data_IF_505873827068
#
_entry.id   IF_505873827068
#
_cell.length_a   1.000
_cell.length_b   1.000
_cell.length_c   1.000
_cell.angle_alpha   90.00
_cell.angle_beta   90.00
_cell.angle_gamma   90.00
#
_symmetry.space_group_name_H-M   'P 1'
#
loop_
_entity.id
_entity.type
_entity.pdbx_description
1 polymer ?
#
# COMPACT_ATOMS: atom_id res chain seq x y z
N UNK A 1 -3.62 -31.37 -19.07
CA UNK A 1 -4.01 -31.33 -18.03
C UNK A 1 -5.31 -32.19 -17.98
N UNK A 2 -5.97 -32.25 -18.56
CA UNK A 2 -7.34 -32.90 -18.91
C UNK A 2 -7.37 -33.91 -19.14
N UNK A 3 -6.46 -34.76 -20.47
CA UNK A 3 -6.58 -35.91 -21.18
C UNK A 3 -5.96 -36.78 -19.71
N UNK A 4 -4.98 -35.86 -18.97
CA UNK A 4 -4.26 -36.91 -18.05
C UNK A 4 -5.25 -37.70 -16.88
N UNK A 5 -5.60 -36.59 -16.18
CA UNK A 5 -7.10 -37.04 -15.61
C UNK A 5 -8.31 -38.34 -15.83
N UNK A 6 -8.24 -38.17 -17.08
CA UNK A 6 -9.01 -39.14 -18.02
C UNK A 6 -8.33 -40.41 -17.59
N UNK A 7 -7.16 -40.54 -18.04
CA UNK A 7 -5.98 -41.91 -18.10
C UNK A 7 -5.99 -42.38 -16.76
N UNK A 8 -5.54 -41.38 -15.52
CA UNK A 8 -5.45 -41.78 -14.36
C UNK A 8 -7.10 -42.14 -13.63
N UNK A 9 -7.71 -41.62 -14.01
CA UNK A 9 -9.14 -41.90 -12.53
C UNK A 9 -10.27 -42.62 -13.69
N UNK A 10 -9.77 -43.15 -15.06
CA UNK A 10 -10.48 -43.28 -15.69
C UNK A 10 -11.96 -42.63 -15.97
N UNK A 11 -12.13 -41.39 -16.02
CA UNK A 11 -12.99 -40.16 -15.08
C UNK A 11 -13.31 -39.68 -17.01
N UNK A 12 -14.69 -39.09 -17.12
CA UNK A 12 -15.30 -39.01 -18.25
C UNK A 12 -14.17 -37.29 -18.84
N UNK A 13 -14.13 -37.01 -19.72
CA UNK A 13 -13.76 -35.95 -20.14
C UNK A 13 -14.70 -34.45 -19.83
N UNK A 14 -15.90 -35.12 -19.63
CA UNK A 14 -16.88 -33.63 -18.84
C UNK A 14 -16.63 -33.53 -17.45
N UNK A 15 -16.08 -34.62 -16.97
CA UNK A 15 -16.04 -34.30 -15.58
C UNK A 15 -14.27 -33.46 -14.88
N UNK A 16 -13.46 -33.73 -16.06
CA UNK A 16 -12.02 -33.02 -15.77
C UNK A 16 -12.09 -31.00 -16.38
N UNK A 17 -13.13 -31.02 -17.38
CA UNK A 17 -13.78 -30.25 -17.93
C UNK A 17 -14.16 -28.91 -16.81
N UNK A 18 -15.34 -29.89 -15.57
CA UNK A 18 -15.76 -29.07 -14.58
C UNK A 18 -15.08 -28.81 -13.33
N UNK A 19 -13.80 -29.76 -13.54
CA UNK A 19 -12.76 -29.05 -12.13
C UNK A 19 -12.67 -27.72 -12.03
N UNK A 20 -11.66 -27.49 -13.87
CA UNK A 20 -11.47 -26.18 -14.02
C UNK A 20 -12.61 -24.97 -14.27
N UNK A 21 -13.78 -25.04 -14.01
CA UNK A 21 -14.95 -24.40 -14.36
C UNK A 21 -15.11 -23.54 -12.81
N UNK A 22 -15.03 -25.11 -11.99
CA UNK A 22 -15.11 -24.79 -10.35
C UNK A 22 -14.32 -23.75 -10.24
N UNK A 23 -12.75 -24.07 -10.41
CA UNK A 23 -11.91 -23.13 -10.32
C UNK A 23 -11.83 -21.97 -11.03
N UNK A 24 -11.94 -21.55 -11.99
CA UNK A 24 -12.71 -20.37 -12.42
C UNK A 24 -14.32 -19.42 -11.36
N UNK A 25 -14.56 -20.33 -11.10
CA UNK A 25 -16.04 -19.70 -10.37
C UNK A 25 -15.37 -19.39 -9.12
N UNK A 26 -14.74 -20.43 -8.16
CA UNK A 26 -14.27 -20.30 -7.50
C UNK A 26 -13.15 -19.00 -7.50
N UNK A 27 -12.28 -18.69 -8.44
CA UNK A 27 -11.55 -17.21 -8.14
C UNK A 27 -12.13 -15.95 -8.52
N UNK A 28 -13.19 -15.93 -9.37
CA UNK A 28 -14.19 -14.91 -9.69
C UNK A 28 -15.46 -14.63 -7.91
N UNK A 29 -15.66 -15.74 -7.05
CA UNK A 29 -16.05 -15.79 -6.23
C UNK A 29 -14.66 -14.69 -5.01
N UNK A 30 -13.62 -15.34 -5.01
CA UNK A 30 -12.49 -14.73 -4.23
C UNK A 30 -11.79 -13.41 -4.51
N UNK A 31 -12.17 -12.91 -5.99
CA UNK A 31 -12.23 -11.70 -6.20
C UNK A 31 -13.26 -11.09 -5.60
N UNK A 32 -14.15 -11.41 -5.79
CA UNK A 32 -15.54 -10.90 -5.41
C UNK A 32 -15.49 -10.20 -4.15
N UNK A 33 -15.08 -11.54 -3.41
CA UNK A 33 -14.64 -11.30 -1.61
C UNK A 33 -13.78 -9.98 -1.38
N UNK A 34 -12.77 -10.13 -2.14
CA UNK A 34 -11.78 -8.80 -1.63
C UNK A 34 -12.17 -7.71 -1.86
N UNK A 35 -13.52 -7.18 -3.20
CA UNK A 35 -13.64 -6.43 -3.36
C UNK A 35 -14.97 -5.51 -2.62
N UNK A 36 -15.36 -6.33 -2.17
CA UNK A 36 -16.10 -5.71 -0.87
C UNK A 36 -15.78 -6.10 0.54
N UNK A 37 -14.96 -6.64 0.82
CA UNK A 37 -13.89 -6.69 2.00
C UNK A 37 -12.65 -5.75 2.12
N UNK A 38 -12.38 -6.00 1.21
CA UNK A 38 -11.14 -5.05 1.11
C UNK A 38 -10.85 -3.62 1.84
N UNK A 39 -12.11 -3.16 1.04
CA UNK A 39 -12.19 -1.00 1.57
C UNK A 39 -12.21 -1.01 2.89
N UNK A 40 -13.04 -2.04 3.72
CA UNK A 40 -13.82 -2.11 4.79
C UNK A 40 -13.24 -2.76 5.91
N UNK A 41 -12.42 -3.57 5.86
CA UNK A 41 -11.60 -4.41 7.06
C UNK A 41 -10.12 -4.74 6.99
N UNK A 42 -9.40 -4.43 5.81
CA UNK A 42 -8.16 -4.78 6.13
C UNK A 42 -7.52 -3.55 5.41
N UNK A 43 -7.47 -2.57 5.83
CA UNK A 43 -6.42 -1.23 5.69
C UNK A 43 -5.37 -1.61 6.87
N UNK A 44 -4.16 -1.09 6.36
CA UNK A 44 -2.82 -1.79 6.83
C UNK A 44 -2.49 -3.14 6.65
N UNK A 45 -3.63 -3.94 6.36
CA UNK A 45 -3.02 -6.03 6.87
C UNK A 45 -3.05 -6.37 5.41
N UNK A 46 -2.89 -5.82 4.30
CA UNK A 46 -3.11 -7.03 3.10
C UNK A 46 -2.24 -7.65 3.12
N UNK A 47 -0.77 -7.36 3.16
CA UNK A 47 0.22 -8.04 3.17
C UNK A 47 0.26 -9.22 4.26
N UNK A 48 -0.31 -9.23 5.24
CA UNK A 48 -0.43 -10.06 6.39
C UNK A 48 -1.31 -11.24 5.25
N UNK A 49 -2.53 -10.94 4.86
CA UNK A 49 -3.64 -11.80 4.28
C UNK A 49 -2.79 -12.47 3.39
N UNK A 50 -2.25 -11.67 2.30
CA UNK A 50 -1.25 -13.10 1.45
C UNK A 50 -0.46 -13.50 1.93
N UNK A 51 0.12 -13.56 2.68
CA UNK A 51 1.09 -14.73 3.71
C UNK A 51 0.44 -15.99 3.56
N UNK A 52 -0.73 -15.43 4.81
CA UNK A 52 -2.38 -16.22 4.94
C UNK A 52 -2.68 -17.38 3.89
N UNK A 53 -2.98 -16.64 2.83
CA UNK A 53 -3.50 -17.35 1.65
C UNK A 53 -2.56 -18.10 0.78
N UNK A 54 -1.22 -17.71 0.80
CA UNK A 54 -0.06 -18.29 0.21
C UNK A 54 0.51 -19.36 1.31
N UNK A 55 0.11 -19.30 2.41
CA UNK A 55 0.32 -20.63 3.21
C UNK A 55 -0.72 -21.84 3.21
N UNK A 56 -2.16 -21.23 2.94
CA UNK A 56 -2.95 -21.90 2.86
C UNK A 56 -3.51 -22.35 1.45
N UNK A 57 -2.80 -22.33 0.90
CA UNK A 57 -2.61 -22.77 -1.03
C UNK A 57 -1.05 -23.48 -0.71
N UNK A 58 -0.39 -23.63 -0.09
CA UNK A 58 0.50 -24.52 0.13
C UNK A 58 0.20 -25.64 0.51
N UNK A 59 -0.61 -25.27 1.82
CA UNK A 59 -1.35 -26.41 2.57
C UNK A 59 -2.23 -27.40 1.99
N UNK A 60 -3.21 -26.79 0.78
CA UNK A 60 -3.59 -27.31 0.27
C UNK A 60 -2.99 -28.48 -1.02
N UNK A 61 -1.97 -27.74 -1.68
CA UNK A 61 -0.69 -28.34 -2.44
C UNK A 61 -0.36 -29.92 -1.54
N UNK A 62 0.13 -29.37 -0.24
CA UNK A 62 0.38 -30.86 0.29
C UNK A 62 -0.77 -31.41 0.39
N UNK A 63 -2.00 -31.03 0.61
CA UNK A 63 -3.01 -32.04 0.91
C UNK A 63 -3.46 -32.78 -1.06
N UNK A 64 -3.67 -31.99 -1.48
CA UNK A 64 -3.71 -32.41 -3.15
C UNK A 64 -2.63 -33.69 -3.35
N UNK A 65 -1.62 -33.52 -2.83
CA UNK A 65 -0.41 -35.26 -3.21
C UNK A 65 -0.83 -36.00 -2.42
N UNK A 66 -2.05 -36.46 -1.54
CA UNK A 66 -2.71 -37.69 -0.42
C UNK A 66 -4.28 -37.72 -1.56
N UNK A 67 -4.85 -36.89 -2.60
CA UNK A 67 -5.96 -36.92 -3.35
C UNK A 67 -5.76 -38.15 -4.02
N UNK A 68 -6.41 -38.97 -3.52
CA UNK A 68 -6.79 -40.60 -4.27
C UNK A 68 -8.40 -40.10 -4.84
N UNK A 69 -8.95 -40.04 -4.17
CA UNK A 69 -10.48 -39.47 -4.99
C UNK A 69 -11.15 -38.22 -5.57
N UNK A 70 -11.80 -38.05 -6.53
CA UNK A 70 -12.15 -36.74 -7.49
C UNK A 70 -12.71 -35.39 -6.27
N UNK A 71 -13.30 -36.17 -5.57
CA UNK A 71 -14.12 -35.30 -4.97
C UNK A 71 -13.07 -34.23 -3.73
N UNK A 72 -11.69 -35.07 -3.38
CA UNK A 72 -11.25 -34.41 -2.83
C UNK A 72 -9.87 -33.75 -3.79
N UNK A 73 -10.08 -33.72 -5.08
CA UNK A 73 -9.29 -32.72 -6.29
C UNK A 73 -10.62 -31.85 -6.25
N UNK A 74 -11.41 -31.84 -6.08
CA UNK A 74 -12.78 -30.81 -6.77
C UNK A 74 -12.48 -29.86 -5.00
N UNK A 75 -12.52 -30.40 -3.95
CA UNK A 75 -12.73 -29.54 -3.06
C UNK A 75 -10.93 -28.64 -3.16
N UNK A 76 -10.27 -29.22 -3.15
CA UNK A 76 -8.99 -28.46 -3.41
C UNK A 76 -8.71 -27.76 -4.47
N UNK A 77 -9.52 -28.08 -5.56
CA UNK A 77 -9.71 -26.50 -6.97
C UNK A 77 -10.53 -25.40 -6.40
N UNK A 78 -11.67 -25.73 -5.54
CA UNK A 78 -12.60 -24.88 -5.09
C UNK A 78 -11.97 -23.68 -4.04
N UNK A 79 -11.07 -23.92 -3.29
CA UNK A 79 -9.83 -23.76 -2.42
C UNK A 79 -8.87 -22.95 -3.03
N UNK A 80 -8.27 -23.51 -4.11
CA UNK A 80 -7.21 -22.90 -4.53
C UNK A 80 -7.79 -22.02 -5.50
N UNK A 81 -8.78 -22.16 -6.38
CA UNK A 81 -9.40 -21.05 -7.12
C UNK A 81 -9.55 -19.75 -6.39
N UNK A 82 -10.44 -19.93 -5.41
CA UNK A 82 -10.80 -19.10 -4.04
C UNK A 82 -9.36 -18.54 -3.42
N UNK A 83 -8.37 -18.80 -3.25
CA UNK A 83 -7.51 -18.59 -2.32
C UNK A 83 -6.90 -17.86 -3.50
N UNK A 84 -6.32 -17.59 -4.62
CA UNK A 84 -5.73 -17.44 -6.32
C UNK A 84 -6.91 -15.84 -6.26
N UNK A 85 -7.56 -16.08 -6.41
CA UNK A 85 -9.15 -14.91 -6.77
C UNK A 85 -8.99 -13.92 -5.61
N UNK A 86 -8.62 -14.20 -4.21
CA UNK A 86 -7.94 -13.60 -3.33
C UNK A 86 -6.53 -12.53 -3.41
N UNK A 87 -5.91 -13.32 -3.39
CA UNK A 87 -4.58 -12.74 -3.99
C UNK A 87 -4.14 -12.14 -5.48
N UNK A 88 -5.17 -12.28 -6.44
CA UNK A 88 -5.04 -11.70 -7.35
C UNK A 88 -6.02 -10.38 -7.44
N UNK A 89 -7.04 -10.11 -6.24
CA UNK A 89 -7.06 -8.82 -6.11
C UNK A 89 -7.84 -8.26 -4.80
N UNK A 90 -6.28 -8.74 -4.22
CA UNK A 90 -5.25 -8.09 -3.51
C UNK A 90 -4.11 -7.52 -3.82
N UNK A 91 -4.05 -7.83 -5.01
CA UNK A 91 -2.52 -7.71 -5.82
C UNK A 91 -1.98 -6.39 -5.69
N UNK A 92 -2.78 -5.52 -6.51
CA UNK A 92 -2.92 -4.13 -6.68
C UNK A 92 -2.60 -3.33 -5.26
N UNK A 93 -3.97 -3.56 -4.39
CA UNK A 93 -3.52 -2.80 -3.59
C UNK A 93 -2.52 -3.34 -2.17
N UNK A 94 -1.96 -4.76 -2.38
CA UNK A 94 -0.65 -4.27 -1.73
C UNK A 94 0.36 -4.33 -2.37
N UNK A 95 0.86 -3.31 -3.64
CA UNK A 95 1.61 -2.80 -4.28
C UNK A 95 1.87 -1.50 -3.64
N UNK A 96 0.62 -0.46 -3.68
CA UNK A 96 0.35 0.40 -3.19
C UNK A 96 0.83 0.39 -1.98
N UNK A 97 -0.08 -0.56 -0.84
CA UNK A 97 0.91 -0.45 0.30
C UNK A 97 2.29 -0.53 0.72
N UNK A 98 3.03 -1.44 -0.35
CA UNK A 98 4.30 -1.56 0.08
C UNK A 98 5.28 -0.65 -0.57
N UNK A 99 4.81 0.41 -0.85
CA UNK A 99 5.60 1.39 -1.80
C UNK A 99 5.53 2.70 -1.46
N UNK A 100 4.35 2.82 -0.57
CA UNK A 100 3.28 4.01 -0.48
C UNK A 100 3.22 4.88 -1.38
N UNK A 101 2.40 4.33 -2.39
CA UNK A 101 1.79 4.66 -3.58
C UNK A 101 2.46 5.27 -4.88
N UNK A 102 4.09 5.33 -4.71
CA UNK A 102 5.28 5.93 -5.42
C UNK A 102 5.36 4.72 -6.47
N UNK A 103 5.21 5.34 -7.31
CA UNK A 103 5.49 4.23 -9.04
C UNK A 103 4.32 3.02 -8.87
N UNK A 104 3.64 3.11 -8.27
CA UNK A 104 2.57 1.65 -8.12
C UNK A 104 2.40 0.75 -9.08
N UNK A 105 1.67 1.86 -10.54
CA UNK A 105 1.07 1.38 -11.67
C UNK A 105 2.24 0.85 -12.31
N UNK A 106 3.52 1.60 -12.36
CA UNK A 106 4.79 0.71 -13.19
C UNK A 106 5.08 -0.24 -12.21
N UNK A 107 5.28 -0.99 -11.10
CA UNK A 107 5.39 -1.82 -10.46
C UNK A 107 3.86 -3.09 -10.73
N UNK A 108 2.90 -2.25 -10.88
CA UNK A 108 1.91 -3.64 -10.88
C UNK A 108 2.26 -3.93 -12.36
N UNK A 109 2.63 -3.14 -13.08
CA UNK A 109 2.74 -3.95 -14.70
C UNK A 109 3.82 -4.34 -14.68
N UNK A 110 4.86 -4.01 -13.71
CA UNK A 110 6.39 -5.51 -14.03
C UNK A 110 5.47 -6.89 -13.13
N UNK A 111 4.69 -6.69 -12.25
CA UNK A 111 4.31 -7.66 -11.18
C UNK A 111 3.27 -9.02 -12.45
N UNK A 112 2.51 -7.93 -12.94
CA UNK A 112 1.99 -8.86 -14.52
C UNK A 112 2.82 -9.40 -15.34
N UNK A 113 3.92 -8.68 -15.84
CA UNK A 113 4.89 -9.57 -16.66
C UNK A 113 5.60 -10.84 -15.65
N UNK A 114 5.68 -9.96 -14.51
CA UNK A 114 6.23 -11.63 -13.96
C UNK A 114 5.52 -12.65 -13.72
N UNK A 115 3.93 -12.84 -13.35
CA UNK A 115 2.66 -13.63 -13.17
C UNK A 115 2.80 -14.04 -14.91
N UNK A 116 2.61 -13.31 -16.00
CA UNK A 116 2.52 -14.16 -16.95
C UNK A 116 3.71 -15.47 -17.32
N UNK A 117 5.52 -14.55 -17.29
CA UNK A 117 6.28 -15.12 -17.60
C UNK A 117 6.53 -16.42 -16.37
N UNK A 118 5.78 -16.72 -15.30
CA UNK A 118 5.62 -17.58 -14.09
C UNK A 118 4.64 -18.82 -14.71
N UNK A 119 3.48 -18.38 -15.50
CA UNK A 119 2.57 -18.94 -16.22
C UNK A 119 3.00 -19.91 -17.09
N UNK A 120 4.15 -19.41 -17.94
CA UNK A 120 4.49 -20.18 -19.10
C UNK A 120 5.79 -21.14 -18.42
N UNK A 121 6.95 -20.57 -17.89
CA UNK A 121 7.64 -21.66 -17.44
C UNK A 121 7.25 -22.44 -16.31
N UNK A 122 6.19 -22.31 -15.69
CA UNK A 122 5.46 -22.95 -14.89
C UNK A 122 4.79 -24.61 -15.57
N UNK A 123 4.30 -23.91 -16.86
CA UNK A 123 3.73 -25.10 -17.59
C UNK A 123 4.66 -25.77 -17.96
N UNK A 124 5.80 -25.04 -18.88
CA UNK A 124 7.03 -26.03 -19.54
C UNK A 124 7.64 -26.72 -18.39
N UNK A 125 7.65 -26.78 -17.23
CA UNK A 125 8.24 -27.48 -15.89
C UNK A 125 7.01 -28.46 -15.72
N UNK A 126 5.95 -28.11 -15.59
CA UNK A 126 5.11 -29.25 -15.20
C UNK A 126 5.16 -30.52 -16.33
N UNK A 127 4.77 -30.30 -17.41
CA UNK A 127 4.80 -30.55 -18.86
C UNK A 127 6.21 -31.45 -19.02
N UNK A 128 7.35 -31.24 -18.05
CA UNK A 128 8.46 -31.28 -18.35
C UNK A 128 9.01 -32.78 -17.11
N UNK A 129 8.53 -32.41 -16.12
CA UNK A 129 8.24 -33.04 -14.74
C UNK A 129 7.34 -34.62 -15.35
N UNK A 130 6.18 -34.44 -15.65
CA UNK A 130 5.29 -35.23 -16.37
C UNK A 130 6.02 -36.62 -17.08
N UNK A 131 6.37 -35.72 -18.15
CA UNK A 131 7.27 -36.84 -19.03
C UNK A 131 8.45 -37.85 -18.09
N UNK A 132 9.15 -36.87 -17.65
CA UNK A 132 10.10 -37.44 -16.35
C UNK A 132 9.62 -38.68 -15.24
N UNK A 133 8.44 -38.16 -14.90
CA UNK A 133 8.05 -39.18 -13.47
C UNK A 133 7.03 -39.68 -13.98
N UNK A 134 6.09 -39.42 -15.46
CA UNK A 134 5.38 -40.06 -15.23
C UNK A 134 3.66 -39.87 -14.89
N UNK A 135 4.20 -39.23 -13.85
CA UNK A 135 3.02 -38.81 -12.29
C UNK A 135 3.03 -36.87 -12.00
N UNK A 136 1.90 -36.82 -11.88
CA UNK A 136 1.85 -35.48 -11.78
C UNK A 136 1.95 -34.82 -9.78
N UNK A 137 1.87 -35.86 -9.29
CA UNK A 137 1.99 -35.93 -7.54
C UNK A 137 3.60 -35.19 -7.59
N UNK A 138 4.56 -35.14 -8.22
CA UNK A 138 5.86 -34.38 -7.90
C UNK A 138 5.33 -32.81 -8.04
N UNK A 139 4.97 -32.91 -9.31
CA UNK A 139 3.84 -31.01 -9.52
C UNK A 139 3.67 -30.54 -7.99
N UNK A 140 2.71 -31.32 -7.32
CA UNK A 140 2.08 -30.68 -6.32
C UNK A 140 3.38 -30.30 -5.37
N UNK A 141 4.19 -31.21 -5.38
CA UNK A 141 5.38 -30.55 -4.02
C UNK A 141 6.18 -29.66 -4.63
N UNK A 142 6.63 -29.54 -5.76
CA UNK A 142 7.31 -28.46 -6.16
C UNK A 142 6.29 -27.12 -6.49
N UNK A 143 5.17 -27.20 -6.50
CA UNK A 143 4.01 -26.18 -6.44
C UNK A 143 3.76 -25.68 -4.37
N UNK A 144 4.44 -26.48 -3.82
CA UNK A 144 4.35 -26.57 -2.48
C UNK A 144 5.43 -25.77 -2.21
N UNK A 145 6.51 -26.08 -2.61
CA UNK A 145 7.95 -25.50 -2.18
C UNK A 145 7.72 -23.98 -2.52
N UNK A 146 7.33 -23.97 -3.67
CA UNK A 146 7.53 -22.47 -4.80
C UNK A 146 6.35 -21.30 -3.62
N UNK A 147 5.34 -22.23 -2.98
CA UNK A 147 3.98 -21.35 -2.28
C UNK A 147 4.86 -20.75 -0.91
N UNK A 148 5.81 -21.94 -0.62
CA UNK A 148 6.28 -21.50 0.86
C UNK A 148 7.94 -20.48 0.40
N UNK A 149 8.47 -20.35 -0.64
CA UNK A 149 9.23 -19.30 -0.96
C UNK A 149 8.55 -17.91 -1.20
N UNK A 150 7.38 -18.12 -1.67
CA UNK A 150 6.44 -17.36 -1.61
C UNK A 150 6.02 -16.40 -0.49
N UNK A 151 5.42 -17.53 0.23
CA UNK A 151 5.26 -16.49 1.87
C UNK A 151 6.39 -16.71 2.46
N UNK A 152 7.51 -16.91 2.40
CA UNK A 152 8.99 -16.52 2.73
C UNK A 152 9.21 -14.89 2.33
N UNK A 153 9.42 -14.65 0.97
CA UNK A 153 9.19 -13.41 0.40
C UNK A 153 8.80 -12.43 1.33
N UNK A 154 7.20 -13.04 1.20
CA UNK A 154 6.46 -11.37 1.75
C UNK A 154 6.14 -11.52 3.21
N UNK A 155 6.99 -12.68 4.08
CA UNK A 155 7.12 -12.31 5.52
C UNK A 155 8.47 -11.74 5.51
N UNK A 156 9.62 -11.74 4.99
CA UNK A 156 10.52 -10.99 4.96
C UNK A 156 10.25 -10.04 4.57
N UNK A 157 9.89 -9.37 3.82
CA UNK A 157 9.37 -7.93 3.08
C UNK A 157 8.20 -7.26 4.37
N UNK A 158 7.68 -7.80 4.77
CA UNK A 158 6.77 -7.92 6.14
C UNK A 158 7.76 -7.50 7.21
N UNK A 159 8.30 -8.24 7.36
CA UNK A 159 9.47 -8.01 9.04
C UNK A 159 10.00 -6.77 8.63
N UNK A 160 11.09 -6.85 7.34
CA UNK A 160 11.71 -5.69 6.94
C UNK A 160 11.10 -4.55 6.79
N UNK A 161 9.96 -4.22 6.82
CA UNK A 161 8.69 -3.09 7.05
C UNK A 161 9.01 -2.59 8.28
N UNK A 162 8.23 -3.14 9.07
CA UNK A 162 8.45 -3.23 10.62
C UNK A 162 9.52 -2.82 10.95
N UNK A 163 10.28 -3.12 11.03
CA UNK A 163 12.07 -2.85 11.21
C UNK A 163 11.96 -1.75 11.16
N UNK A 164 12.09 -0.92 9.34
CA UNK A 164 12.51 0.01 9.00
C UNK A 164 11.20 1.49 9.75
N UNK A 165 9.60 1.03 9.83
CA UNK A 165 8.68 1.75 10.57
C UNK A 165 9.35 2.03 11.87
N UNK A 166 10.03 0.91 12.57
CA UNK A 166 10.33 0.96 14.18
C UNK A 166 11.77 2.09 14.08
N UNK A 167 12.31 2.10 13.21
CA UNK A 167 13.66 2.38 13.19
C UNK A 167 13.10 4.17 12.89
N UNK A 168 11.97 4.46 11.94
CA UNK A 168 11.85 6.16 11.72
C UNK A 168 11.25 6.49 12.71
N UNK A 169 10.31 5.88 14.09
CA UNK A 169 9.64 6.44 15.01
C UNK A 169 10.90 6.86 16.06
N UNK A 170 12.29 5.55 16.34
CA UNK A 170 13.15 6.28 17.25
C UNK A 170 13.46 7.38 16.50
N UNK A 171 13.77 7.39 15.11
CA UNK A 171 15.16 8.97 14.78
C UNK A 171 13.95 10.03 14.94
N UNK A 172 12.77 10.03 14.61
CA UNK A 172 11.56 11.57 15.07
C UNK A 172 11.96 11.50 16.44
N UNK A 173 11.59 10.34 17.20
CA UNK A 173 11.68 10.74 18.64
C UNK A 173 12.63 11.48 19.37
N UNK A 174 13.79 10.81 18.81
CA UNK A 174 15.34 11.44 19.04
C UNK A 174 15.34 12.86 18.81
N UNK A 175 14.59 13.68 17.41
CA UNK A 175 14.62 14.47 17.06
C UNK A 175 14.16 15.28 16.99
N UNK A 176 12.46 14.95 18.38
CA UNK A 176 11.53 15.52 18.90
C UNK A 176 12.21 15.77 20.34
N UNK A 177 13.04 14.83 20.90
CA UNK A 177 13.87 15.19 22.08
C UNK A 177 14.82 16.45 22.16
N UNK A 178 15.88 16.43 21.36
CA UNK A 178 17.08 17.48 20.54
C UNK A 178 16.18 18.66 20.28
N UNK A 179 14.95 18.48 19.47
CA UNK A 179 14.08 20.00 19.24
C UNK A 179 13.59 20.99 20.40
N UNK A 180 12.97 20.03 21.39
CA UNK A 180 12.53 20.63 22.36
C UNK A 180 13.63 20.93 23.65
N UNK A 181 14.66 20.07 23.76
CA UNK A 181 16.04 20.60 24.49
C UNK A 181 16.70 21.65 24.00
N UNK A 182 16.48 21.87 22.17
CA UNK A 182 17.41 23.08 21.55
C UNK A 182 16.52 24.30 22.12
N UNK A 183 15.15 24.25 22.14
CA UNK A 183 13.94 24.98 22.33
C UNK A 183 14.24 25.34 23.91
N UNK A 184 13.93 24.67 24.43
CA UNK A 184 14.24 25.24 25.42
C UNK A 184 15.75 25.99 25.99
N UNK A 185 16.79 25.68 25.10
CA UNK A 185 18.22 26.35 25.50
C UNK A 185 17.78 27.78 24.87
N UNK A 186 16.72 27.81 23.41
CA UNK A 186 17.21 28.79 22.92
C UNK A 186 15.86 29.73 23.34
N UNK A 187 14.93 29.40 24.30
CA UNK A 187 14.15 30.18 25.50
C UNK A 187 14.84 31.00 25.83
N UNK A 188 15.70 29.92 26.71
CA UNK A 188 16.49 30.58 27.92
C UNK A 188 17.53 32.01 27.28
N UNK A 189 18.16 31.84 26.13
CA UNK A 189 18.67 33.05 25.34
C UNK A 189 17.68 33.98 24.70
N UNK A 190 16.71 33.39 24.22
CA UNK A 190 15.86 35.05 23.96
C UNK A 190 15.30 35.25 25.27
N UNK A 191 14.74 35.32 26.60
CA UNK A 191 14.85 35.74 27.68
C UNK A 191 15.62 36.75 27.94
N UNK A 192 16.69 37.01 27.69
CA UNK A 192 18.06 37.53 27.95
C UNK A 192 18.24 38.66 27.25
N UNK A 193 17.68 38.29 25.82
CA UNK A 193 17.39 39.62 24.70
C UNK A 193 16.58 40.25 24.30
N UNK A 194 15.23 39.52 24.93
CA UNK A 194 13.88 40.33 24.40
C UNK A 194 13.95 41.64 25.66
N UNK A 195 14.49 40.93 26.77
CA UNK A 195 14.40 42.00 28.27
C UNK A 195 15.13 43.26 27.61
N UNK A 196 16.32 42.95 27.14
CA UNK A 196 16.91 43.94 26.55
C UNK A 196 16.67 44.81 25.22
N UNK A 197 15.51 44.03 24.56
CA UNK A 197 14.58 44.96 23.42
C UNK A 197 13.92 45.13 23.79
N UNK A 198 13.09 45.29 25.11
CA UNK A 198 11.93 45.75 25.57
C UNK A 198 12.38 47.07 26.09
N UNK A 199 13.86 46.90 26.84
CA UNK A 199 14.45 48.02 27.51
C UNK A 199 14.45 49.37 26.84
N UNK A 200 15.28 48.85 25.38
CA UNK A 200 15.46 49.95 24.81
C UNK A 200 14.64 50.61 23.50
N UNK A 201 13.50 49.90 23.43
CA UNK A 201 12.21 50.08 23.11
C UNK A 201 11.40 51.48 23.90
N UNK A 202 11.02 51.02 24.86
CA UNK A 202 11.32 51.90 25.85
C UNK A 202 11.46 53.16 26.24
N UNK A 203 12.92 52.93 26.30
CA UNK A 203 14.03 54.77 26.14
C UNK A 203 13.38 54.93 24.70
N UNK A 204 13.49 54.54 23.65
CA UNK A 204 13.05 55.43 22.22
C UNK A 204 11.66 55.99 22.39
N UNK A 205 10.69 54.88 23.24
CA UNK A 205 9.19 55.93 23.06
C UNK A 205 9.62 57.13 24.04
N UNK A 206 10.13 57.15 25.51
CA UNK A 206 10.82 58.39 26.26
C UNK A 206 11.11 59.28 25.54
N UNK A 207 12.17 59.08 24.60
CA UNK A 207 12.75 59.86 23.50
C UNK A 207 11.93 60.45 22.38
N UNK A 208 11.31 60.31 21.97
CA UNK A 208 10.15 60.29 21.29
C UNK A 208 9.17 61.42 21.69
N UNK A 209 8.67 61.07 22.88
CA UNK A 209 7.63 61.48 23.81
C UNK A 209 8.04 62.84 24.20
N UNK A 210 9.57 63.23 24.32
CA UNK A 210 10.12 64.70 24.69
C UNK A 210 9.78 65.10 23.61
N UNK A 211 10.60 64.41 22.34
CA UNK A 211 10.66 65.64 21.10
C UNK A 211 9.07 66.26 20.21
N UNK A 212 7.78 65.61 20.35
CA UNK A 212 7.42 65.84 20.47
C UNK A 212 6.67 66.87 20.76
N UNK A 213 6.67 67.20 22.41
CA UNK A 213 5.71 68.12 23.09
C UNK A 213 7.28 69.48 23.39
N UNK A 214 8.31 69.03 22.22
CA UNK A 214 8.80 70.50 21.46
C UNK A 214 8.21 70.87 19.97
N UNK A 215 7.55 70.20 19.32
CA UNK A 215 7.44 70.88 18.16
C UNK A 215 5.60 71.02 17.80
N UNK A 216 5.15 71.32 18.91
CA UNK A 216 3.62 71.82 19.26
C UNK A 216 3.17 73.03 19.50
N UNK A 217 4.35 73.45 18.47
CA UNK A 217 3.88 75.08 18.19
C UNK A 217 3.72 75.50 16.34
N UNK A 218 2.35 75.81 16.37
CA UNK A 218 2.12 76.08 14.90
C UNK A 218 1.35 75.68 13.87
N UNK A 219 0.45 75.00 14.03
CA UNK A 219 -0.51 74.92 12.86
C UNK A 219 -0.90 75.75 11.86
N UNK A 220 -0.36 75.66 10.56
CA UNK A 220 -0.89 76.93 9.36
C UNK A 220 -1.85 75.83 8.60
N UNK A 221 -2.81 76.48 7.93
CA UNK A 221 -4.05 75.91 7.34
C UNK A 221 -3.83 75.09 6.11
N UNK A 222 -4.88 75.03 5.26
CA UNK A 222 -5.42 74.56 4.07
C UNK A 222 -5.36 73.00 3.72
N UNK A 223 -6.46 72.51 3.58
CA UNK A 223 -7.42 72.39 2.24
C UNK A 223 -6.94 71.68 0.85
N UNK A 224 -7.89 70.57 0.92
CA UNK A 224 -8.22 69.99 -0.36
C UNK A 224 -9.21 69.06 -0.24
N UNK A 225 -10.68 68.73 -0.49
CA UNK A 225 -11.31 67.68 -1.09
C UNK A 225 -12.34 67.92 -1.92
N UNK A 226 -12.21 67.81 -3.49
CA UNK A 226 -13.74 67.66 -3.76
C UNK A 226 -13.16 67.05 -4.78
N UNK A 227 -12.82 65.89 -5.98
CA UNK A 227 -13.42 65.20 -7.15
C UNK A 227 -13.36 63.42 -7.06
N UNK A 228 -14.94 63.85 -7.44
CA UNK A 228 -15.54 61.95 -7.45
C UNK A 228 -15.87 62.16 -8.38
N UNK A 229 -15.82 60.77 -9.59
CA UNK A 229 -16.75 60.04 -10.63
C UNK A 229 -16.25 58.74 -10.62
N UNK A 230 -17.40 57.94 -10.26
CA UNK A 230 -18.64 57.14 -11.78
C UNK A 230 -18.51 57.32 -12.55
N UNK A 231 -18.28 56.24 -13.31
CA UNK A 231 -19.72 55.15 -13.82
C UNK A 231 -18.81 54.45 -14.80
N UNK A 232 -19.24 52.67 -14.77
CA UNK A 232 -20.36 52.25 -15.71
C UNK A 232 -20.26 50.79 -15.72
N UNK A 233 -21.17 49.50 -15.58
CA UNK A 233 -22.14 49.28 -15.71
C UNK A 233 -22.34 48.44 -17.43
N UNK A 234 -22.53 47.31 -17.63
CA UNK A 234 -22.93 46.87 -18.63
C UNK A 234 -22.23 45.42 -19.49
N UNK A 235 -22.02 43.96 -19.70
CA UNK A 235 -23.53 43.69 -20.60
C UNK A 235 -23.09 41.95 -20.29
N UNK A 236 -24.78 41.22 -20.22
CA UNK A 236 -25.40 40.74 -20.84
C UNK A 236 -24.30 39.97 -22.42
N UNK A 237 -25.15 38.57 -22.71
CA UNK A 237 -25.36 37.98 -23.41
C UNK A 237 -24.25 36.41 -23.08
N UNK A 238 -24.47 34.94 -23.24
CA UNK A 238 -25.78 34.16 -24.20
C UNK A 238 -25.63 33.01 -23.08
#
# INVERSE_FOLDING_TARGET
MVKHLVQEFNITSFLAASTVTFFNVSDLCGRLTVAFIGDRLFKGHLVEMCVVCALLLGAGCLAARFAVQFYQMLIFNIGAGYTMGFISGTRYSTVGEALDHWYADDLYSVSRVGAGLGAIVGNLVAGALYDVTGSYRICFVVNLGFCLLVAMGFGTLMLLRNRFLRTSHLLHSEGTVESSLQKRNNENVTWTKKLHFELLSQFAQIRRKCREKSDEKIPLNDMDSKVKYHTDKNSSLE
#
